data_IF_435326431137
#
_entry.id   IF_435326431137
#
_cell.length_a   1.000
_cell.length_b   1.000
_cell.length_c   1.000
_cell.angle_alpha   90.00
_cell.angle_beta   90.00
_cell.angle_gamma   90.00
#
_symmetry.space_group_name_H-M   'P 1'
#
loop_
_entity.id
_entity.type
_entity.pdbx_description
1 polymer ?
#
# COMPACT_ATOMS: atom_id res chain seq x y z
N UNK A 1 -4.00 47.26 10.29
CA UNK A 1 -3.07 47.79 11.07
C UNK A 1 -2.51 47.09 11.90
N UNK A 2 -1.07 47.01 11.81
CA UNK A 2 -0.14 46.52 12.18
C UNK A 2 -0.03 46.92 14.04
N UNK A 3 -0.32 45.52 15.07
CA UNK A 3 -0.60 45.28 16.25
C UNK A 3 0.78 46.03 16.81
N UNK A 4 1.67 45.44 16.07
CA UNK A 4 3.45 45.60 16.59
C UNK A 4 3.87 47.62 15.84
N UNK A 5 3.69 48.28 15.26
CA UNK A 5 2.91 49.20 15.64
C UNK A 5 2.71 50.28 16.17
N UNK A 6 1.42 49.92 16.59
CA UNK A 6 1.04 50.02 17.54
C UNK A 6 1.30 50.69 18.97
N UNK A 7 1.92 49.09 19.29
CA UNK A 7 2.61 49.40 20.82
C UNK A 7 4.58 49.53 20.57
N UNK A 8 4.85 50.65 19.49
CA UNK A 8 5.96 50.90 19.48
C UNK A 8 7.27 49.94 18.99
N UNK A 9 6.61 48.47 19.03
CA UNK A 9 7.70 47.31 19.01
C UNK A 9 8.41 47.57 17.97
N UNK A 10 9.68 47.07 18.10
CA UNK A 10 10.39 46.78 17.21
C UNK A 10 11.31 45.66 17.60
N UNK A 11 11.98 44.61 16.00
CA UNK A 11 12.74 42.97 16.73
C UNK A 11 13.63 43.65 16.32
N UNK A 12 14.96 43.68 16.20
CA UNK A 12 16.20 43.01 16.42
C UNK A 12 16.48 41.80 16.31
N UNK A 13 16.33 41.17 14.88
CA UNK A 13 17.22 39.63 14.68
C UNK A 13 18.20 39.19 14.73
N UNK A 14 19.60 41.06 14.82
CA UNK A 14 20.67 40.46 14.70
C UNK A 14 21.06 40.56 15.94
N UNK A 15 20.31 40.61 17.06
CA UNK A 15 21.01 41.00 18.93
C UNK A 15 19.63 40.05 19.23
N UNK A 16 18.67 39.45 18.65
CA UNK A 16 18.07 38.73 19.33
C UNK A 16 17.04 38.92 20.49
N UNK A 17 16.95 40.64 20.17
CA UNK A 17 16.08 41.54 20.99
C UNK A 17 14.43 42.14 20.57
N UNK A 18 13.98 41.85 21.29
CA UNK A 18 12.25 42.49 20.96
C UNK A 18 12.05 44.04 22.29
N UNK A 19 12.22 45.12 21.57
CA UNK A 19 12.01 46.16 22.08
C UNK A 19 10.51 46.93 22.08
N UNK A 20 9.75 46.84 23.21
CA UNK A 20 8.51 46.97 23.53
C UNK A 20 8.36 48.27 24.76
N UNK A 21 8.03 49.46 24.29
CA UNK A 21 7.74 50.71 24.55
C UNK A 21 9.40 50.62 25.43
N UNK A 22 10.56 50.94 24.43
CA UNK A 22 11.97 51.02 25.44
C UNK A 22 12.25 49.77 26.45
N UNK A 23 11.54 48.63 26.32
CA UNK A 23 12.03 47.80 27.54
C UNK A 23 12.49 46.53 26.23
N UNK A 24 13.96 46.14 26.46
CA UNK A 24 14.26 45.64 26.28
C UNK A 24 13.82 43.99 26.67
N UNK A 25 13.63 42.96 25.56
CA UNK A 25 13.46 41.65 26.02
C UNK A 25 14.16 40.43 25.02
N UNK A 26 15.19 39.90 25.32
CA UNK A 26 16.25 39.31 24.44
C UNK A 26 15.01 37.87 25.02
N UNK A 27 14.95 37.57 23.53
CA UNK A 27 14.48 36.28 22.45
C UNK A 27 15.66 35.35 22.20
N UNK A 28 15.76 34.22 22.03
CA UNK A 28 16.50 33.04 21.84
C UNK A 28 17.52 32.65 22.74
N UNK A 29 17.32 31.19 22.55
CA UNK A 29 18.38 30.65 23.65
C UNK A 29 20.00 30.90 22.77
N UNK A 30 21.11 31.43 23.95
CA UNK A 30 22.74 31.79 23.66
C UNK A 30 23.25 29.79 22.64
N UNK A 31 22.34 29.52 21.68
CA UNK A 31 23.32 28.83 20.36
C UNK A 31 24.40 29.64 19.40
N UNK A 32 25.51 29.23 19.88
CA UNK A 32 26.51 30.28 19.19
C UNK A 32 25.81 29.78 17.81
N UNK A 33 25.85 30.83 16.85
CA UNK A 33 25.73 30.87 15.40
C UNK A 33 26.21 29.84 14.81
N UNK A 34 27.60 29.75 15.19
CA UNK A 34 28.27 28.12 14.96
C UNK A 34 28.22 27.33 14.72
N UNK A 35 27.21 26.87 15.76
CA UNK A 35 26.71 25.25 16.00
C UNK A 35 25.60 25.44 14.88
N UNK A 36 24.77 26.29 14.89
CA UNK A 36 23.76 26.15 14.02
C UNK A 36 24.26 26.04 12.65
N UNK A 37 25.59 26.67 12.25
CA UNK A 37 26.12 26.22 10.83
C UNK A 37 27.14 25.07 10.34
N UNK A 38 27.36 24.83 11.92
CA UNK A 38 27.81 23.27 11.91
C UNK A 38 26.64 22.18 11.85
N UNK A 39 25.67 22.00 12.03
CA UNK A 39 24.58 21.25 11.93
C UNK A 39 24.16 21.55 10.52
N UNK A 40 24.09 22.49 9.94
CA UNK A 40 23.61 22.51 8.62
C UNK A 40 24.41 22.58 7.62
N UNK A 41 25.67 22.35 7.86
CA UNK A 41 26.67 21.49 6.89
C UNK A 41 26.67 20.31 7.11
N UNK A 42 26.60 19.68 8.22
CA UNK A 42 26.21 18.02 8.55
C UNK A 42 25.23 17.21 8.19
N UNK A 43 23.69 18.46 8.04
CA UNK A 43 22.86 18.01 7.46
C UNK A 43 22.99 17.63 5.96
N UNK A 44 23.51 19.18 5.46
CA UNK A 44 23.73 19.09 3.91
C UNK A 44 24.38 17.81 3.66
N UNK A 45 25.70 17.62 4.00
CA UNK A 45 26.57 16.22 4.09
C UNK A 45 25.49 14.64 4.04
N UNK A 46 25.16 14.28 4.74
CA UNK A 46 23.93 13.62 4.96
C UNK A 46 23.30 13.23 3.83
N UNK A 47 22.44 14.73 3.37
CA UNK A 47 21.55 14.38 2.43
C UNK A 47 22.16 14.22 0.84
N UNK A 48 23.77 14.47 0.86
CA UNK A 48 24.35 14.30 -0.06
C UNK A 48 24.78 12.87 0.05
N UNK A 49 25.09 12.55 0.39
CA UNK A 49 25.19 11.01 1.06
C UNK A 49 23.87 9.94 0.74
N UNK A 50 22.75 10.28 0.93
CA UNK A 50 21.65 9.58 0.76
C UNK A 50 21.45 10.23 -0.60
N UNK A 51 21.57 11.09 -1.34
CA UNK A 51 21.19 11.28 -2.62
C UNK A 51 22.15 10.63 -3.47
N UNK A 52 23.68 10.59 -2.78
CA UNK A 52 24.50 9.74 -4.16
C UNK A 52 24.15 7.75 -3.53
N UNK A 53 23.38 7.27 -2.42
CA UNK A 53 23.31 6.17 -3.13
C UNK A 53 21.91 5.68 -3.95
N UNK A 54 22.38 4.38 -4.99
CA UNK A 54 21.35 4.12 -5.51
C UNK A 54 20.13 3.75 -4.95
N UNK A 55 19.12 4.31 -6.02
CA UNK A 55 17.60 4.35 -5.21
C UNK A 55 17.44 2.72 -4.91
N UNK A 56 16.92 1.98 -4.29
CA UNK A 56 16.70 1.06 -3.98
C UNK A 56 15.95 -0.18 -5.20
N UNK A 57 15.09 1.17 -5.65
CA UNK A 57 14.48 0.30 -6.71
C UNK A 57 14.97 0.41 -8.04
N UNK A 58 16.66 0.79 -8.18
CA UNK A 58 17.35 1.07 -9.50
C UNK A 58 17.59 -0.43 -9.62
N UNK A 59 17.46 -1.12 -10.38
CA UNK A 59 18.39 -2.35 -10.71
C UNK A 59 19.42 -1.71 -11.88
N UNK A 60 20.52 -2.81 -11.66
CA UNK A 60 22.03 -2.62 -12.54
C UNK A 60 21.29 -3.06 -14.11
N UNK A 61 21.71 -2.89 -15.04
CA UNK A 61 21.40 -2.78 -16.45
C UNK A 61 21.80 -4.24 -16.65
N UNK A 62 22.10 -4.95 -15.96
CA UNK A 62 22.76 -6.30 -16.07
C UNK A 62 21.78 -7.40 -15.58
N UNK A 63 21.14 -6.73 -14.19
CA UNK A 63 19.63 -7.49 -13.67
C UNK A 63 18.43 -7.09 -14.28
N UNK A 64 18.64 -6.46 -15.28
CA UNK A 64 17.51 -6.23 -15.89
C UNK A 64 17.71 -7.08 -17.12
N UNK A 65 18.39 -7.10 -17.68
CA UNK A 65 18.76 -7.85 -19.01
C UNK A 65 18.57 -9.58 -18.64
N UNK A 66 19.17 -9.88 -17.46
CA UNK A 66 19.05 -10.97 -16.90
C UNK A 66 17.56 -11.37 -16.22
N UNK A 67 16.71 -10.82 -15.74
CA UNK A 67 15.11 -10.67 -15.94
C UNK A 67 14.39 -10.81 -17.13
N UNK A 68 14.89 -9.93 -18.30
CA UNK A 68 14.35 -9.82 -19.42
C UNK A 68 14.49 -11.35 -20.26
N UNK A 69 15.91 -11.78 -19.90
CA UNK A 69 16.33 -13.38 -20.78
C UNK A 69 15.36 -14.46 -19.96
N UNK A 70 14.84 -14.41 -18.83
CA UNK A 70 14.01 -15.17 -17.60
C UNK A 70 12.83 -15.21 -17.70
N UNK A 71 12.18 -14.09 -18.31
CA UNK A 71 10.71 -13.75 -18.91
C UNK A 71 10.91 -14.33 -20.04
N UNK A 72 11.76 -14.53 -20.99
CA UNK A 72 11.48 -14.62 -22.45
C UNK A 72 12.08 -16.12 -22.80
N UNK A 73 12.61 -16.82 -21.24
CA UNK A 73 12.82 -18.19 -21.73
C UNK A 73 11.72 -18.71 -21.27
N UNK A 74 11.05 -18.21 -19.90
CA UNK A 74 9.58 -19.15 -19.36
C UNK A 74 8.33 -18.14 -19.85
N UNK A 75 8.22 -17.78 -20.18
CA UNK A 75 7.05 -16.42 -21.23
C UNK A 75 5.57 -17.60 -20.76
N UNK A 76 5.80 -18.81 -20.89
CA UNK A 76 4.58 -19.83 -20.73
C UNK A 76 3.88 -20.09 -19.10
N UNK A 77 5.09 -19.87 -18.52
CA UNK A 77 4.77 -20.10 -16.72
C UNK A 77 4.15 -17.98 -16.21
N UNK A 78 4.38 -17.55 -17.22
CA UNK A 78 3.67 -15.91 -16.97
C UNK A 78 2.17 -16.62 -16.59
N UNK A 79 1.29 -15.46 -15.91
CA UNK A 79 -0.36 -15.31 -15.66
C UNK A 79 -0.63 -14.30 -16.34
N UNK A 80 -1.13 -14.48 -17.33
CA UNK A 80 -1.97 -13.32 -18.78
C UNK A 80 -3.90 -13.65 -18.38
N UNK A 81 -3.86 -12.54 -17.74
CA UNK A 81 -5.19 -12.62 -17.17
C UNK A 81 -6.46 -12.59 -18.83
N UNK A 82 -5.69 -12.48 -20.02
CA UNK A 82 -6.31 -13.12 -21.01
C UNK A 82 -6.25 -14.37 -21.76
N UNK A 83 -5.61 -14.78 -20.93
CA UNK A 83 -5.13 -16.33 -21.43
C UNK A 83 -6.26 -16.96 -20.71
N UNK A 84 -6.75 -18.60 -21.11
CA UNK A 84 -7.23 -19.64 -19.83
C UNK A 84 -6.23 -19.72 -19.27
N UNK A 85 -6.69 -20.21 -17.98
CA UNK A 85 -5.87 -21.21 -16.60
C UNK A 85 -5.79 -22.35 -17.80
N UNK A 86 -4.52 -22.82 -17.69
CA UNK A 86 -4.33 -24.36 -17.76
C UNK A 86 -4.34 -24.90 -16.91
N UNK A 87 -4.76 -26.34 -17.05
CA UNK A 87 -4.94 -27.56 -15.64
C UNK A 87 -4.67 -28.86 -16.51
N UNK A 88 -3.81 -29.65 -15.14
CA UNK A 88 -3.13 -30.67 -15.77
C UNK A 88 -4.08 -32.41 -15.55
N UNK A 89 -4.61 -33.44 -16.22
CA UNK A 89 -5.38 -34.56 -15.51
C UNK A 89 -4.51 -35.88 -15.56
N UNK A 90 -3.18 -35.72 -15.11
CA UNK A 90 -1.89 -36.51 -14.95
C UNK A 90 -2.59 -36.74 -13.27
N UNK A 91 -2.94 -35.86 -12.48
CA UNK A 91 -3.22 -35.85 -11.00
C UNK A 91 -4.74 -35.63 -11.01
N UNK A 92 -5.13 -36.95 -10.46
CA UNK A 92 -6.78 -37.19 -10.36
C UNK A 92 -7.11 -37.22 -8.95
N UNK A 93 -7.43 -36.31 -7.60
CA UNK A 93 -8.23 -36.39 -6.61
C UNK A 93 -9.30 -37.14 -5.89
N UNK A 94 -9.03 -38.27 -5.50
CA UNK A 94 -10.31 -38.67 -4.81
C UNK A 94 -10.88 -38.41 -3.57
N UNK A 95 -11.85 -37.80 -3.16
CA UNK A 95 -11.83 -37.11 -1.45
C UNK A 95 -12.73 -38.42 -1.03
N UNK A 96 -12.25 -38.84 0.03
CA UNK A 96 -12.85 -40.33 0.79
C UNK A 96 -13.90 -39.37 1.80
N UNK A 97 -15.00 -39.73 1.82
CA UNK A 97 -15.81 -39.59 2.59
C UNK A 97 -15.66 -40.43 3.89
N UNK A 98 -16.80 -39.62 5.05
CA UNK A 98 -16.77 -40.51 6.50
C UNK A 98 -17.91 -41.24 6.15
N UNK A 99 -18.92 -40.34 5.51
CA UNK A 99 -20.33 -40.88 5.48
C UNK A 99 -20.65 -40.59 4.05
N UNK A 100 -21.84 -41.13 3.78
CA UNK A 100 -22.30 -40.96 2.18
C UNK A 100 -23.04 -40.06 1.96
N UNK A 101 -23.98 -39.47 3.31
CA UNK A 101 -25.40 -38.96 2.60
C UNK A 101 -24.99 -37.30 2.68
N UNK A 102 -25.66 -36.70 1.80
CA UNK A 102 -25.55 -35.34 1.34
C UNK A 102 -25.62 -34.19 2.16
N UNK A 103 -25.12 -33.07 2.77
CA UNK A 103 -25.32 -31.94 3.14
C UNK A 103 -25.80 -31.10 2.14
N UNK A 104 -27.29 -30.69 2.72
CA UNK A 104 -27.57 -29.34 1.63
C UNK A 104 -27.64 -28.15 2.79
N UNK A 105 -26.89 -27.08 2.70
CA UNK A 105 -27.39 -25.41 3.64
C UNK A 105 -27.94 -24.82 2.47
N UNK A 106 -28.92 -23.55 2.50
CA UNK A 106 -29.61 -22.82 2.43
C UNK A 106 -28.13 -21.46 2.31
N UNK A 107 -28.36 -21.17 1.21
CA UNK A 107 -27.42 -19.57 0.87
C UNK A 107 -28.16 -18.69 1.47
N UNK A 108 -27.35 -17.68 2.60
CA UNK A 108 -28.16 -16.61 3.11
C UNK A 108 -28.54 -15.67 1.72
N UNK A 109 -29.53 -14.66 2.08
CA UNK A 109 -29.64 -13.50 1.65
C UNK A 109 -28.47 -12.89 1.23
N UNK A 110 -28.08 -12.13 -0.03
CA UNK A 110 -26.98 -11.57 -0.02
C UNK A 110 -27.43 -10.33 -0.28
N UNK A 111 -27.25 -8.91 -0.05
CA UNK A 111 -27.63 -7.63 -0.39
C UNK A 111 -27.12 -7.67 -1.86
N UNK A 112 -28.52 -6.18 -2.46
CA UNK A 112 -28.71 -6.09 -3.80
C UNK A 112 -27.41 -5.58 -4.38
N UNK A 113 -26.57 -4.48 -3.67
CA UNK A 113 -25.16 -3.85 -4.24
C UNK A 113 -24.20 -5.07 -4.82
N UNK A 114 -24.23 -6.39 -4.08
CA UNK A 114 -23.24 -7.32 -4.66
C UNK A 114 -23.71 -8.52 -5.43
N UNK A 115 -24.83 -8.36 -5.83
CA UNK A 115 -25.20 -9.15 -7.15
C UNK A 115 -24.87 -9.36 -8.43
N UNK A 116 -24.34 -7.79 -8.92
CA UNK A 116 -23.80 -7.82 -9.74
C UNK A 116 -22.05 -8.24 -10.04
N UNK A 117 -21.21 -8.15 -8.63
CA UNK A 117 -20.22 -8.94 -8.48
C UNK A 117 -20.29 -10.34 -7.98
N UNK A 118 -21.13 -10.87 -7.82
CA UNK A 118 -21.07 -12.30 -7.98
C UNK A 118 -21.83 -12.47 -9.20
N UNK A 119 -22.25 -12.51 -9.79
CA UNK A 119 -22.64 -12.75 -11.46
C UNK A 119 -21.66 -12.77 -11.83
N UNK A 120 -21.04 -11.69 -12.38
CA UNK A 120 -19.14 -11.39 -12.81
C UNK A 120 -18.42 -13.06 -12.42
N UNK A 121 -18.39 -13.16 -11.04
CA UNK A 121 -17.69 -14.30 -10.38
C UNK A 121 -18.00 -15.41 -11.14
N UNK A 122 -18.90 -15.68 -11.18
CA UNK A 122 -19.68 -17.30 -11.13
C UNK A 122 -20.08 -16.82 -12.93
N UNK A 123 -19.06 -17.09 -13.71
CA UNK A 123 -19.31 -17.13 -14.65
C UNK A 123 -19.31 -19.03 -15.46
N UNK A 124 -20.27 -19.19 -15.87
CA UNK A 124 -20.57 -20.64 -16.33
C UNK A 124 -20.40 -21.95 -15.33
N UNK A 125 -21.47 -22.57 -15.77
CA UNK A 125 -22.13 -24.11 -15.03
C UNK A 125 -22.30 -24.44 -13.57
N UNK A 126 -23.26 -24.22 -13.66
CA UNK A 126 -24.17 -24.58 -11.94
C UNK A 126 -24.36 -26.13 -12.40
N UNK A 127 -23.06 -26.97 -11.64
CA UNK A 127 -23.50 -28.09 -11.30
C UNK A 127 -24.17 -28.38 -10.52
N UNK A 128 -25.35 -29.55 -11.26
CA UNK A 128 -26.63 -30.03 -9.87
C UNK A 128 -26.07 -30.65 -9.30
N UNK A 129 -25.98 -30.28 -8.42
CA UNK A 129 -24.90 -31.53 -6.85
C UNK A 129 -25.80 -31.25 -5.91
N UNK A 130 -26.17 -32.47 -5.23
CA UNK A 130 -26.78 -32.75 -3.77
C UNK A 130 -26.39 -32.10 -2.44
N UNK A 131 -25.17 -31.92 -2.88
CA UNK A 131 -24.34 -31.21 -1.79
C UNK A 131 -24.36 -29.59 -1.92
N UNK A 132 -24.23 -28.65 -1.01
CA UNK A 132 -24.35 -27.49 -0.91
C UNK A 132 -23.86 -26.34 0.00
N UNK A 133 -22.72 -26.07 -0.22
CA UNK A 133 -22.18 -24.81 1.31
C UNK A 133 -22.64 -23.65 1.13
N UNK A 134 -22.46 -22.73 2.06
CA UNK A 134 -22.76 -21.48 2.34
C UNK A 134 -22.14 -20.65 1.76
N UNK A 135 -22.16 -19.85 0.94
CA UNK A 135 -21.10 -18.73 0.30
C UNK A 135 -21.25 -17.58 0.98
N UNK A 136 -20.59 -16.72 1.16
CA UNK A 136 -20.37 -15.44 1.86
C UNK A 136 -19.27 -14.27 1.08
N UNK A 137 -19.64 -13.61 1.52
CA UNK A 137 -19.05 -12.22 0.58
C UNK A 137 -18.12 -11.32 1.68
N UNK A 138 -16.67 -11.35 1.65
CA UNK A 138 -16.30 -10.49 2.36
C UNK A 138 -15.48 -9.33 1.55
N UNK A 139 -15.31 -8.34 2.70
CA UNK A 139 -14.76 -7.03 2.13
C UNK A 139 -13.06 -7.36 2.09
N UNK A 140 -12.32 -6.87 0.96
CA UNK A 140 -11.38 -6.28 0.44
C UNK A 140 -10.69 -4.56 0.77
N UNK A 141 -9.73 -4.76 0.81
CA UNK A 141 -9.03 -3.07 0.17
C UNK A 141 -9.30 -2.74 -0.69
N UNK A 142 -9.74 -1.62 -0.79
CA UNK A 142 -10.63 -0.59 -1.98
C UNK A 142 -11.05 -1.03 -2.33
N UNK A 143 -12.36 -1.24 -1.33
CA UNK A 143 -13.59 -1.22 -1.96
C UNK A 143 -13.95 -2.15 -3.20
N UNK A 144 -12.99 -3.52 -2.90
CA UNK A 144 -13.40 -4.84 -3.92
C UNK A 144 -14.15 -5.96 -2.80
N UNK A 145 -14.71 -7.13 -3.19
CA UNK A 145 -15.17 -7.95 -2.31
C UNK A 145 -14.27 -9.06 -3.22
N UNK A 146 -14.44 -10.07 -2.17
CA UNK A 146 -13.57 -11.60 -2.43
C UNK A 146 -15.53 -12.38 -2.00
N UNK A 147 -15.11 -13.60 -2.78
CA UNK A 147 -16.13 -14.98 -2.47
C UNK A 147 -15.61 -15.46 -1.49
N UNK A 148 -15.93 -16.45 -0.94
CA UNK A 148 -15.87 -17.33 0.46
C UNK A 148 -16.77 -18.30 0.50
N UNK A 149 -16.38 -20.11 0.68
CA UNK A 149 -17.21 -20.86 0.72
C UNK A 149 -17.13 -21.06 1.98
N UNK A 150 -17.91 -21.63 2.95
CA UNK A 150 -18.30 -22.06 4.64
C UNK A 150 -18.28 -23.69 4.00
N UNK A 151 -17.25 -24.52 4.19
CA UNK A 151 -17.31 -26.11 4.03
C UNK A 151 -17.66 -26.60 5.26
#
# INVERSE_FOLDING_TARGET
MDILVALGASIDISRSELKINGNVIPFGTDIPTQIIQEFSTAIDNIQTQIDQQPDPNTHSIEEVELIERIKNEFHDLEYDSNKKLTFTLEIKHTLKLKTGEPIYQRNYRLPFHIKDFIKKQIKEDLASSPYNSLVLVVPKKGDTYRLVIDF
#
